data_IF_358677360336
#
_entry.id   IF_358677360336
#
_cell.length_a   1.000
_cell.length_b   1.000
_cell.length_c   1.000
_cell.angle_alpha   90.00
_cell.angle_beta   90.00
_cell.angle_gamma   90.00
#
_symmetry.space_group_name_H-M   'P 1'
#
loop_
_entity.id
_entity.type
_entity.pdbx_description
1 polymer ?
#
# COMPACT_ATOMS: atom_id res chain seq x y z
N UNK A 1 2.58 6.48 4.92
CA UNK A 1 0.69 6.49 5.61
C UNK A 1 0.49 4.93 5.15
N UNK A 2 -0.27 4.34 5.67
CA UNK A 2 -0.76 2.85 5.75
C UNK A 2 -0.94 1.77 6.90
N UNK A 3 -1.13 0.56 6.64
CA UNK A 3 -1.83 -0.12 8.15
C UNK A 3 -0.33 -0.85 7.81
N UNK A 4 -0.74 -2.70 7.98
CA UNK A 4 0.01 -4.03 7.53
C UNK A 4 1.32 -4.09 7.54
N UNK A 5 1.52 -3.46 5.98
CA UNK A 5 3.08 -3.79 5.37
C UNK A 5 4.22 -2.28 5.54
N UNK A 6 3.13 -1.21 5.34
CA UNK A 6 3.80 -0.01 5.44
C UNK A 6 4.12 0.53 6.99
N UNK A 7 3.68 -0.30 8.00
CA UNK A 7 4.03 -0.42 9.59
C UNK A 7 5.03 -1.19 9.89
N UNK A 8 5.26 -2.31 9.44
CA UNK A 8 6.33 -3.03 9.63
C UNK A 8 5.70 -4.62 10.02
N UNK A 9 4.26 -5.30 9.99
CA UNK A 9 3.45 -6.02 10.49
C UNK A 9 4.54 -7.44 9.11
N UNK A 10 5.24 -8.33 9.53
CA UNK A 10 5.93 -9.05 9.22
C UNK A 10 7.43 -8.43 8.47
N UNK A 11 7.58 -7.50 8.72
CA UNK A 11 9.33 -6.99 7.87
C UNK A 11 9.54 -6.10 8.31
N UNK A 12 10.53 -4.87 7.73
CA UNK A 12 11.05 -3.77 8.82
C UNK A 12 9.74 -3.00 8.25
N UNK A 13 9.60 -1.81 8.60
CA UNK A 13 8.28 -0.82 8.42
C UNK A 13 9.30 -0.10 6.81
N UNK A 14 8.05 0.67 6.41
CA UNK A 14 8.79 1.43 5.33
C UNK A 14 9.39 2.62 5.61
N UNK A 15 9.28 3.19 6.80
CA UNK A 15 9.74 4.17 7.20
C UNK A 15 11.45 3.98 7.33
N UNK A 16 11.80 3.52 8.04
CA UNK A 16 12.43 2.49 8.03
C UNK A 16 13.73 2.49 6.84
N UNK A 17 13.10 1.40 5.68
CA UNK A 17 13.57 0.99 5.10
C UNK A 17 14.10 2.44 3.67
N UNK A 18 12.94 2.99 3.62
CA UNK A 18 12.76 4.65 2.97
C UNK A 18 14.05 5.17 3.27
N UNK A 19 13.92 5.59 4.16
CA UNK A 19 15.02 6.46 5.44
C UNK A 19 16.18 5.99 4.96
N UNK A 20 16.98 4.61 5.31
CA UNK A 20 18.24 3.93 4.82
C UNK A 20 18.87 4.22 3.05
N UNK A 21 17.29 4.04 2.27
CA UNK A 21 17.92 4.84 0.54
C UNK A 21 17.63 5.92 0.41
N UNK A 22 17.21 6.85 1.15
CA UNK A 22 17.22 7.91 0.99
C UNK A 22 17.98 8.53 1.96
N UNK A 23 19.28 8.73 2.20
CA UNK A 23 19.50 9.40 3.34
C UNK A 23 20.15 11.29 3.52
N UNK A 24 19.48 11.41 2.17
CA UNK A 24 19.19 13.39 2.21
C UNK A 24 18.01 13.71 2.35
N UNK A 25 16.79 12.80 2.46
CA UNK A 25 15.44 13.10 2.92
C UNK A 25 15.28 12.98 4.24
N UNK A 26 14.62 13.97 5.17
CA UNK A 26 13.70 13.54 6.63
C UNK A 26 12.74 12.70 5.91
N UNK A 27 12.47 11.39 6.52
CA UNK A 27 11.44 10.83 6.41
C UNK A 27 10.61 9.79 7.86
N UNK A 28 9.14 10.57 7.86
CA UNK A 28 8.46 10.29 9.05
C UNK A 28 7.40 8.86 8.88
N UNK A 29 7.10 8.44 9.80
CA UNK A 29 6.17 7.56 10.04
C UNK A 29 5.12 7.62 10.29
N UNK A 30 3.82 7.32 9.43
CA UNK A 30 2.20 7.47 9.63
C UNK A 30 2.18 6.39 9.78
N UNK A 31 1.96 5.20 9.65
CA UNK A 31 1.45 4.32 9.55
C UNK A 31 1.28 3.29 10.77
N UNK A 32 -0.20 2.63 10.93
CA UNK A 32 -0.08 2.04 12.23
C UNK A 32 -0.76 0.68 12.00
N UNK A 33 0.11 -0.26 11.99
CA UNK A 33 -0.26 -1.78 12.63
C UNK A 33 -1.58 -1.71 13.26
N UNK A 34 -2.22 -0.78 13.65
CA UNK A 34 -3.78 -1.43 14.53
C UNK A 34 -5.13 -0.74 14.12
N UNK A 35 -4.85 0.16 12.47
CA UNK A 35 -5.92 0.65 11.64
C UNK A 35 -6.89 -0.25 11.67
N UNK A 36 -6.74 -1.53 11.58
CA UNK A 36 -8.09 -2.20 11.53
C UNK A 36 -8.70 -1.74 12.49
N UNK A 37 -8.88 -1.57 14.06
CA UNK A 37 -9.46 -1.42 15.09
C UNK A 37 -10.75 -0.02 14.35
N UNK A 38 -10.39 1.09 13.82
CA UNK A 38 -10.97 1.81 13.42
C UNK A 38 -10.22 2.60 11.93
N UNK A 39 -10.32 2.04 10.83
CA UNK A 39 -9.64 2.89 9.84
C UNK A 39 -10.21 4.10 9.44
N UNK A 40 -11.24 4.60 9.63
CA UNK A 40 -11.82 6.04 9.25
C UNK A 40 -11.11 6.70 10.24
N UNK A 41 -11.23 6.90 11.89
CA UNK A 41 -10.31 7.46 12.71
C UNK A 41 -8.49 7.70 12.40
N UNK A 42 -8.45 6.38 11.91
CA UNK A 42 -7.14 6.47 11.58
C UNK A 42 -6.37 7.22 10.14
N UNK A 43 -7.33 7.28 9.46
CA UNK A 43 -7.37 7.29 7.98
C UNK A 43 -6.77 9.28 7.79
N UNK A 44 -7.69 9.99 8.87
CA UNK A 44 -7.74 10.76 9.20
C UNK A 44 -6.27 11.21 10.33
N UNK A 45 -6.00 10.38 11.46
CA UNK A 45 -4.59 11.00 12.06
C UNK A 45 -3.31 10.29 11.32
N UNK A 46 -3.58 9.70 10.21
CA UNK A 46 -2.58 9.57 9.40
C UNK A 46 -2.33 10.81 8.17
N UNK A 47 -3.13 11.00 7.69
CA UNK A 47 -3.55 12.29 7.36
C UNK A 47 -2.93 13.76 7.93
N UNK A 48 -3.67 13.83 9.14
CA UNK A 48 -3.13 14.96 10.08
C UNK A 48 -1.54 14.90 10.34
N UNK A 49 -0.64 13.88 10.32
CA UNK A 49 0.35 13.57 10.48
C UNK A 49 0.78 14.03 9.51
N UNK A 50 0.99 13.78 8.03
CA UNK A 50 1.50 13.77 7.11
C UNK A 50 1.34 15.30 6.99
N UNK A 51 0.10 16.18 6.98
CA UNK A 51 -0.19 17.93 7.30
C UNK A 51 1.09 18.30 7.98
N UNK A 52 0.94 17.89 8.96
CA UNK A 52 1.66 18.67 10.57
C UNK A 52 3.30 18.35 10.55
N UNK A 53 3.89 17.15 9.53
CA UNK A 53 5.20 16.94 9.03
C UNK A 53 5.58 18.13 7.56
N UNK A 54 4.01 18.42 7.22
CA UNK A 54 4.40 19.31 5.65
C UNK A 54 5.36 18.68 4.99
N UNK A 55 4.23 17.21 4.56
CA UNK A 55 5.58 16.22 3.89
C UNK A 55 5.57 16.81 2.35
N UNK A 56 6.54 16.80 1.55
CA UNK A 56 6.84 17.06 0.45
C UNK A 56 6.16 15.68 -0.98
N UNK A 57 6.44 15.03 -0.23
CA UNK A 57 5.82 13.14 -1.31
C UNK A 57 5.51 12.15 0.28
N UNK A 58 4.37 11.91 -0.16
CA UNK A 58 3.35 10.68 0.56
C UNK A 58 3.13 9.61 -0.09
N UNK A 59 4.15 8.47 0.70
CA UNK A 59 3.67 7.02 0.41
C UNK A 59 2.84 6.09 0.95
N UNK A 60 1.42 5.86 0.36
CA UNK A 60 0.20 4.83 1.18
C UNK A 60 0.15 3.98 0.12
N UNK A 61 0.93 3.19 0.11
CA UNK A 61 0.77 1.74 -0.54
C UNK A 61 -0.50 1.19 -0.32
N UNK A 62 -0.44 0.58 1.32
CA UNK A 62 -1.54 0.13 1.85
C UNK A 62 -2.30 0.58 2.53
N UNK A 63 -2.56 1.80 2.42
CA UNK A 63 -3.64 3.09 3.04
C UNK A 63 -4.74 2.61 2.76
N UNK A 64 -5.51 2.60 1.86
CA UNK A 64 -7.20 2.39 1.47
C UNK A 64 -7.51 0.77 2.05
N UNK A 65 -6.66 -0.05 2.62
CA UNK A 65 -6.98 -1.53 3.09
C UNK A 65 -8.06 -1.63 3.69
N UNK A 66 -7.92 -0.85 4.52
CA UNK A 66 -8.93 -1.32 5.85
C UNK A 66 -9.82 -0.53 5.79
N UNK A 67 -9.93 0.59 4.71
CA UNK A 67 -10.73 1.47 4.77
C UNK A 67 -12.26 0.45 3.90
N UNK A 68 -11.67 -0.61 3.13
CA UNK A 68 -12.79 -1.69 2.19
C UNK A 68 -12.81 -2.80 2.82
N UNK A 69 -11.72 -3.44 3.89
CA UNK A 69 -11.64 -4.55 4.62
C UNK A 69 -12.06 -4.32 5.65
N UNK A 70 -12.44 -3.27 6.55
CA UNK A 70 -12.46 -2.86 8.14
C UNK A 70 -14.31 -3.99 8.34
N UNK A 71 -14.86 -3.81 7.80
CA UNK A 71 -16.39 -4.49 7.61
C UNK A 71 -16.94 -4.98 6.68
N UNK A 72 -17.83 -5.99 7.13
CA UNK A 72 -18.57 -7.10 5.64
C UNK A 72 -19.98 -6.06 5.40
N UNK A 73 -19.95 -4.46 5.99
CA UNK A 73 -21.53 -3.80 5.34
C UNK A 73 -20.71 -2.80 4.57
N UNK A 74 -21.24 -3.37 3.10
CA UNK A 74 -20.87 -2.85 2.09
C UNK A 74 -21.16 -1.26 1.32
N UNK A 75 -22.78 -1.10 2.71
CA UNK A 75 -22.59 0.63 2.78
C UNK A 75 -21.70 1.07 3.55
N UNK A 76 -21.06 0.42 4.54
CA UNK A 76 -20.15 0.94 5.22
C UNK A 76 -18.92 1.42 4.24
N UNK A 77 -18.47 -0.20 3.78
CA UNK A 77 -17.04 0.55 2.67
C UNK A 77 -17.23 1.49 1.84
N UNK A 78 -18.42 1.65 1.39
CA UNK A 78 -18.82 2.87 0.17
C UNK A 78 -18.54 4.55 1.11
N UNK A 79 -18.93 4.27 2.13
CA UNK A 79 -18.86 5.87 3.15
C UNK A 79 -17.58 5.70 3.58
N UNK A 80 -17.01 4.90 4.07
CA UNK A 80 -15.14 4.56 4.10
C UNK A 80 -14.33 5.08 3.00
N UNK A 81 -14.54 4.44 1.98
CA UNK A 81 -13.80 4.52 0.99
C UNK A 81 -14.16 6.26 0.29
N UNK A 82 -15.07 6.77 0.78
CA UNK A 82 -15.63 8.06 0.23
C UNK A 82 -15.18 9.23 1.12
N UNK A 83 -14.79 8.60 2.43
CA UNK A 83 -14.36 9.67 3.42
C UNK A 83 -12.94 9.42 3.12
N UNK A 84 -12.28 8.39 3.05
CA UNK A 84 -10.69 8.37 2.64
C UNK A 84 -10.31 9.38 1.65
N UNK A 85 -10.81 8.86 0.19
CA UNK A 85 -10.52 9.71 -0.44
C UNK A 85 -10.90 11.58 -0.59
N UNK A 86 -11.62 11.53 0.15
CA UNK A 86 -11.79 13.10 0.43
C UNK A 86 -10.44 13.69 1.53
N UNK A 87 -10.11 12.44 2.53
CA UNK A 87 -9.19 12.77 3.44
C UNK A 87 -7.64 13.23 2.27
N UNK A 88 -7.28 11.68 1.91
CA UNK A 88 -6.47 12.16 0.80
C UNK A 88 -6.54 13.55 -0.61
N UNK A 89 -7.43 14.05 -0.42
CA UNK A 89 -7.62 14.87 -1.15
C UNK A 89 -7.46 16.11 -0.43
N UNK A 90 -7.78 16.19 0.66
CA UNK A 90 -7.13 17.47 1.47
C UNK A 90 -5.64 17.49 2.13
N UNK A 91 -5.08 16.24 1.79
CA UNK A 91 -3.48 16.22 1.72
C UNK A 91 -2.84 16.90 0.36
N UNK A 92 -3.79 16.45 -1.13
CA UNK A 92 -3.21 16.78 -1.82
C UNK A 92 -3.39 18.29 -2.09
N UNK A 93 -4.34 18.91 -1.78
CA UNK A 93 -4.39 20.73 -1.54
C UNK A 93 -3.30 21.32 -0.46
N UNK A 94 -2.17 20.21 0.16
CA UNK A 94 -0.77 20.83 0.39
C UNK A 94 0.29 20.97 -0.60
N UNK A 95 -0.02 20.52 -1.65
CA UNK A 95 0.58 20.54 -2.80
C UNK A 95 1.65 19.29 -2.59
N UNK A 96 1.73 18.29 -2.01
CA UNK A 96 2.53 17.41 -1.54
C UNK A 96 2.10 16.30 -2.99
N UNK A 97 3.41 15.62 -3.58
CA UNK A 97 3.06 13.87 -4.22
C UNK A 97 2.96 13.12 -3.34
N UNK A 98 1.58 12.09 -3.89
CA UNK A 98 0.85 11.67 -3.66
C UNK A 98 1.23 9.94 -4.49
N UNK A 99 1.74 8.81 -3.77
CA UNK A 99 1.95 7.60 -4.06
C UNK A 99 1.21 6.54 -3.50
N UNK A 100 -0.13 6.50 -4.24
CA UNK A 100 -1.29 5.75 -3.67
C UNK A 100 -1.23 4.09 -4.33
N UNK A 101 -1.41 3.27 -3.30
CA UNK A 101 -1.46 2.05 -4.16
C UNK A 101 -3.22 1.66 -4.02
N UNK A 102 -4.03 0.60 -4.74
CA UNK A 102 -5.02 0.28 -5.24
C UNK A 102 -5.34 -0.65 -4.22
N UNK A 103 -6.62 -1.35 -4.07
CA UNK A 103 -6.65 -2.42 -3.19
C UNK A 103 -6.57 -3.81 -3.65
N UNK A 104 -5.83 -4.61 -3.24
CA UNK A 104 -5.39 -6.07 -3.92
C UNK A 104 -6.21 -7.07 -3.12
N UNK A 105 -7.13 -8.20 -3.81
CA UNK A 105 -7.82 -9.36 -3.41
C UNK A 105 -6.60 -10.04 -2.91
N UNK A 106 -6.96 -9.98 -1.34
CA UNK A 106 -6.41 -11.04 -0.63
C UNK A 106 -7.69 -12.22 -0.31
N UNK A 107 -7.57 -13.10 -0.48
CA UNK A 107 -8.34 -15.11 0.15
C UNK A 107 -7.51 -16.06 0.81
N UNK A 108 -6.15 -15.49 0.46
CA UNK A 108 -4.97 -16.48 1.78
C UNK A 108 -4.58 -16.11 2.67
N UNK A 109 -5.07 -15.25 3.31
CA UNK A 109 -5.17 -14.97 4.96
C UNK A 109 -5.96 -15.95 5.68
N UNK A 110 -5.56 -16.28 6.81
CA UNK A 110 -6.41 -16.81 7.86
C UNK A 110 -7.35 -16.17 8.49
N UNK A 111 -7.90 -17.21 9.00
CA UNK A 111 -9.17 -16.53 9.31
C UNK A 111 -9.81 -15.61 10.73
N UNK A 112 -8.73 -16.32 11.77
CA UNK A 112 -8.19 -15.56 13.01
C UNK A 112 -7.50 -14.09 12.36
N UNK A 113 -6.88 -13.72 11.32
CA UNK A 113 -6.38 -12.34 11.13
C UNK A 113 -7.19 -11.62 9.99
N UNK A 114 -7.30 -12.21 8.88
CA UNK A 114 -8.95 -11.60 8.55
C UNK A 114 -10.08 -12.76 8.30
N UNK A 115 -10.96 -12.28 9.24
CA UNK A 115 -12.28 -12.99 8.73
C UNK A 115 -12.85 -13.11 7.53
N UNK A 116 -13.09 -14.34 6.59
CA UNK A 116 -13.75 -14.42 5.28
C UNK A 116 -15.06 -13.64 5.29
N UNK A 117 -15.85 -12.99 5.84
CA UNK A 117 -16.80 -12.39 5.96
C UNK A 117 -16.20 -10.66 5.99
N UNK A 118 -15.07 -10.36 6.05
CA UNK A 118 -14.46 -9.22 5.78
C UNK A 118 -14.10 -8.52 4.38
N UNK A 119 -13.79 -10.18 3.54
CA UNK A 119 -13.09 -10.13 2.41
C UNK A 119 -14.54 -9.95 1.38
N UNK A 120 -14.20 -8.66 0.43
CA UNK A 120 -15.40 -8.05 -0.28
C UNK A 120 -14.83 -9.59 -1.69
N UNK A 121 -16.33 -9.28 -2.63
CA UNK A 121 -16.27 -10.31 -3.81
C UNK A 121 -15.36 -9.29 -4.73
N UNK A 122 -14.35 -10.30 -5.63
CA UNK A 122 -13.72 -9.82 -6.48
C UNK A 122 -14.24 -8.59 -6.85
N UNK A 123 -15.62 -8.79 -7.81
CA UNK A 123 -16.46 -7.62 -8.35
C UNK A 123 -16.93 -6.65 -7.43
N UNK A 124 -17.00 -6.69 -6.58
CA UNK A 124 -16.36 -5.21 -5.46
C UNK A 124 -15.83 -4.60 -5.59
N UNK A 125 -14.76 -5.76 -5.61
CA UNK A 125 -12.89 -4.85 -5.27
C UNK A 125 -12.62 -4.03 -6.08
N UNK A 126 -13.44 -4.68 -8.00
CA UNK A 126 -12.82 -4.03 -9.15
C UNK A 126 -13.82 -2.78 -9.17
N UNK A 127 -15.19 -2.75 -8.35
CA UNK A 127 -15.56 -1.32 -8.33
C UNK A 127 -15.10 -0.36 -7.63
N UNK A 128 -14.63 -1.14 -6.58
CA UNK A 128 -13.92 0.39 -5.94
C UNK A 128 -12.26 0.76 -6.20
N UNK A 129 -11.81 0.17 -7.03
CA UNK A 129 -10.59 0.16 -7.34
C UNK A 129 -10.28 0.88 -9.04
N UNK A 130 -11.97 0.93 -9.76
CA UNK A 130 -12.10 1.82 -10.87
C UNK A 130 -12.69 3.00 -9.73
N UNK A 131 -13.70 2.86 -9.00
CA UNK A 131 -13.41 4.64 -8.33
C UNK A 131 -12.10 5.07 -8.03
N UNK A 132 -11.21 4.49 -7.27
CA UNK A 132 -9.66 4.86 -6.94
C UNK A 132 -9.08 5.32 -8.07
N UNK A 133 -8.93 4.68 -9.25
CA UNK A 133 -8.65 5.17 -10.50
C UNK A 133 -9.11 6.45 -10.74
N UNK A 134 -10.89 6.67 -11.33
CA UNK A 134 -11.21 7.27 -11.36
C UNK A 134 -10.61 9.00 -10.84
N UNK A 135 -10.79 8.51 -9.61
CA UNK A 135 -10.32 9.58 -8.09
C UNK A 135 -8.75 10.13 -9.26
N UNK A 136 -7.90 9.33 -9.13
CA UNK A 136 -6.40 9.62 -9.25
C UNK A 136 -6.41 10.14 -10.89
N UNK A 137 -7.56 9.90 -11.26
CA UNK A 137 -7.44 10.30 -12.78
C UNK A 137 -6.74 11.50 -13.36
N UNK A 138 -6.19 12.29 -13.65
CA UNK A 138 -5.68 13.68 -14.58
C UNK A 138 -5.59 14.94 -12.87
N UNK A 139 -5.64 14.10 -12.05
CA UNK A 139 -4.74 14.91 -11.16
C UNK A 139 -3.05 14.73 -11.02
N UNK A 140 -2.71 15.97 -10.71
CA UNK A 140 -1.00 15.96 -10.91
C UNK A 140 -1.10 16.11 -9.43
N UNK A 141 0.01 15.24 -9.72
CA UNK A 141 0.99 14.89 -8.38
C UNK A 141 0.14 13.75 -7.50
N UNK A 142 -0.51 12.91 -8.53
CA UNK A 142 -1.28 11.75 -7.99
C UNK A 142 -0.44 10.38 -8.54
N UNK A 143 0.23 9.85 -8.03
CA UNK A 143 0.35 8.42 -8.88
C UNK A 143 -0.20 7.22 -8.11
N UNK A 144 -1.08 6.38 -8.89
CA UNK A 144 -1.87 5.34 -8.34
C UNK A 144 -0.80 4.04 -9.08
N UNK A 145 -0.64 3.34 -7.92
CA UNK A 145 0.31 1.85 -8.12
C UNK A 145 -0.63 0.80 -8.32
N UNK A 146 -0.27 0.19 -9.06
CA UNK A 146 -0.87 -0.76 -9.37
C UNK A 146 -0.94 -2.31 -8.37
N UNK A 147 -1.14 -2.38 -7.34
CA UNK A 147 -0.83 -2.92 -5.93
C UNK A 147 -1.34 -4.05 -5.88
N UNK A 148 -3.28 -4.22 -6.44
CA UNK A 148 -3.58 -5.27 -6.98
C UNK A 148 -3.67 -6.18 -7.92
N UNK A 149 -2.72 -5.27 -8.80
CA UNK A 149 -2.02 -6.55 -9.83
C UNK A 149 -0.87 -7.01 -9.49
N UNK A 150 -0.25 -6.27 -8.33
CA UNK A 150 1.20 -7.18 -7.64
C UNK A 150 0.94 -8.13 -6.54
N UNK A 151 -0.23 -8.01 -5.92
CA UNK A 151 -0.76 -9.09 -4.92
C UNK A 151 -1.00 -9.86 -5.76
N UNK A 152 -1.80 -10.41 -7.20
CA UNK A 152 -2.29 -11.13 -7.69
C UNK A 152 -2.13 -12.62 -7.77
N UNK A 153 -0.45 -12.61 -8.05
CA UNK A 153 0.15 -13.96 -7.80
C UNK A 153 -0.75 -14.64 -6.77
N UNK A 154 -0.37 -14.07 -5.35
CA UNK A 154 -0.45 -14.99 -4.08
C UNK A 154 -1.89 -15.47 -4.07
N UNK A 155 -3.20 -14.88 -4.90
CA UNK A 155 -4.03 -15.05 -4.87
C UNK A 155 -4.78 -16.35 -5.71
N UNK A 156 -3.62 -16.48 -6.44
CA UNK A 156 -3.38 -17.38 -7.81
C UNK A 156 -2.79 -18.59 -7.36
N UNK A 157 -1.96 -18.48 -6.28
CA UNK A 157 -0.99 -19.31 -5.92
C UNK A 157 0.08 -19.85 -7.25
N UNK A 158 0.38 -18.64 -7.63
CA UNK A 158 1.64 -18.33 -9.14
C UNK A 158 3.16 -18.21 -8.48
N UNK A 159 4.08 -18.19 -9.36
CA UNK A 159 5.11 -17.90 -9.25
C UNK A 159 4.92 -15.98 -9.43
N UNK A 160 6.24 -15.80 -8.77
CA UNK A 160 6.47 -13.99 -9.21
C UNK A 160 7.89 -14.15 -9.67
N UNK A 161 8.25 -13.48 -10.70
CA UNK A 161 10.17 -13.28 -10.79
C UNK A 161 9.90 -12.17 -9.94
N UNK A 162 11.34 -12.35 -9.11
CA UNK A 162 11.56 -11.22 -8.41
C UNK A 162 12.71 -10.58 -8.45
N UNK A 163 13.73 -11.38 -9.11
CA UNK A 163 14.84 -10.28 -9.65
C UNK A 163 15.00 -11.22 -11.19
N UNK A 164 15.79 -10.12 -12.02
CA UNK A 164 15.46 -11.19 -13.78
C UNK A 164 16.38 -12.55 -13.62
N UNK A 165 15.55 -13.69 -14.47
CA UNK A 165 15.89 -14.96 -14.49
C UNK A 165 15.53 -15.39 -12.66
N UNK A 166 15.19 -15.40 -11.54
CA UNK A 166 14.86 -15.32 -10.43
C UNK A 166 13.39 -15.69 -10.21
N UNK A 167 12.83 -16.68 -10.22
CA UNK A 167 11.32 -17.05 -9.85
C UNK A 167 10.78 -17.52 -8.41
N UNK A 168 9.99 -17.00 -7.26
CA UNK A 168 9.89 -17.96 -6.65
C UNK A 168 8.21 -17.99 -6.36
N UNK A 169 7.72 -19.20 -5.41
CA UNK A 169 6.60 -18.86 -5.51
C UNK A 169 5.69 -17.72 -4.84
N UNK A 170 4.61 -17.23 -5.47
CA UNK A 170 4.26 -16.10 -4.65
C UNK A 170 4.23 -15.62 -3.00
N UNK A 171 3.55 -17.03 -2.33
CA UNK A 171 2.99 -17.83 -0.64
C UNK A 171 4.56 -17.26 -0.40
N UNK A 172 5.50 -17.36 -0.74
CA UNK A 172 6.81 -17.49 -0.25
C UNK A 172 7.65 -15.71 0.28
N UNK A 173 6.55 -14.74 0.02
CA UNK A 173 6.62 -13.50 0.11
C UNK A 173 5.61 -12.85 1.07
N UNK A 174 4.54 -13.91 1.65
CA UNK A 174 3.71 -13.32 2.64
C UNK A 174 4.30 -14.82 4.08
N UNK A 175 4.09 -13.74 5.14
CA UNK A 175 4.07 -14.73 6.58
C UNK A 175 2.63 -16.17 6.64
N UNK A 176 2.89 -16.41 7.28
CA UNK A 176 2.02 -17.92 8.17
C UNK A 176 0.84 -17.52 7.74
N UNK A 177 0.44 -16.32 8.08
CA UNK A 177 -0.88 -15.55 8.01
C UNK A 177 -1.54 -15.43 7.01
N UNK A 178 -0.32 -15.66 5.92
CA UNK A 178 -1.26 -15.52 4.66
C UNK A 178 -2.20 -13.95 4.02
N UNK A 179 -1.38 -12.91 4.96
CA UNK A 179 -1.85 -11.60 5.03
C UNK A 179 -0.88 -10.84 4.58
N UNK A 180 0.48 -10.68 5.53
CA UNK A 180 1.23 -9.62 5.71
C UNK A 180 2.43 -10.26 4.86
N UNK A 181 2.94 -9.57 4.51
CA UNK A 181 4.22 -9.48 3.71
C UNK A 181 5.75 -9.41 4.66
N UNK A 182 6.50 -10.84 4.16
CA UNK A 182 7.61 -10.97 4.83
C UNK A 182 8.84 -9.70 4.64
N UNK A 183 9.75 -10.21 5.32
CA UNK A 183 11.14 -9.59 4.56
C UNK A 183 11.06 -9.44 3.49
N UNK A 184 11.18 -10.36 2.79
CA UNK A 184 11.53 -10.36 1.29
C UNK A 184 10.18 -10.01 0.42
N UNK A 185 9.16 -10.40 0.74
CA UNK A 185 7.93 -9.67 0.24
C UNK A 185 7.62 -8.10 0.05
N UNK A 186 8.07 -7.50 1.58
CA UNK A 186 8.32 -6.10 1.70
C UNK A 186 9.37 -5.44 0.78
N UNK A 187 10.88 -5.88 0.53
CA UNK A 187 11.90 -5.68 0.05
C UNK A 187 11.06 -5.68 -1.90
N UNK A 188 10.66 -6.74 -2.22
CA UNK A 188 9.90 -7.15 -3.59
C UNK A 188 8.86 -6.05 -4.02
N UNK A 189 7.80 -5.79 -3.19
CA UNK A 189 7.12 -4.29 -3.09
C UNK A 189 7.60 -3.20 -3.39
N UNK A 190 8.70 -3.10 -2.95
CA UNK A 190 9.46 -1.58 -2.75
C UNK A 190 10.50 -1.48 -3.74
N UNK A 191 11.02 -3.01 -4.28
CA UNK A 191 11.72 -2.35 -5.72
C UNK A 191 10.47 -2.34 -6.85
N UNK A 192 9.58 -3.27 -6.80
CA UNK A 192 8.55 -2.69 -7.64
C UNK A 192 8.03 -1.13 -7.71
N UNK A 193 7.62 -0.31 -7.02
CA UNK A 193 7.59 0.83 -6.41
C UNK A 193 8.77 1.35 -6.78
N UNK A 194 9.76 1.26 -6.96
CA UNK A 194 10.74 2.42 -7.41
C UNK A 194 11.07 2.13 -8.83
N UNK A 195 10.77 0.97 -9.24
CA UNK A 195 10.61 0.94 -11.12
C UNK A 195 9.50 1.39 -10.91
N UNK A 196 8.35 1.06 -10.63
CA UNK A 196 7.11 2.01 -11.13
C UNK A 196 7.17 3.54 -11.08
N UNK A 197 7.41 3.96 -9.59
CA UNK A 197 7.84 5.49 -10.22
C UNK A 197 8.57 5.88 -11.07
N UNK A 198 9.92 5.21 -11.52
CA UNK A 198 10.76 5.65 -12.59
C UNK A 198 10.33 5.51 -14.10
N UNK A 199 9.19 4.81 -13.96
CA UNK A 199 8.41 4.46 -15.25
C UNK A 199 7.93 5.38 -16.05
N UNK A 200 7.12 6.24 -14.54
CA UNK A 200 6.24 7.18 -14.75
C UNK A 200 6.55 8.62 -13.84
N UNK A 201 7.22 9.03 -13.35
CA UNK A 201 7.96 10.01 -12.70
C UNK A 201 9.24 10.78 -13.99
N UNK A 202 8.57 11.46 -15.24
CA UNK A 202 9.94 12.22 -16.31
C UNK A 202 11.04 12.90 -14.97
N UNK A 203 12.71 11.90 -15.11
CA UNK A 203 13.59 12.66 -14.62
C UNK A 203 13.94 12.25 -13.32
N UNK A 204 13.10 11.38 -13.05
CA UNK A 204 13.42 10.44 -11.86
C UNK A 204 14.61 9.38 -12.50
N UNK A 205 15.84 9.54 -11.57
CA UNK A 205 16.90 8.83 -11.61
C UNK A 205 16.69 7.50 -11.58
N UNK A 206 17.48 6.71 -12.68
CA UNK A 206 17.44 4.69 -12.33
C UNK A 206 17.93 4.96 -11.11
N UNK A 207 17.52 3.77 -10.63
CA UNK A 207 18.25 3.55 -8.97
C UNK A 207 17.68 4.33 -8.28
N UNK A 208 17.21 5.38 -8.17
CA UNK A 208 16.45 6.35 -6.73
C UNK A 208 16.67 6.01 -5.50
N UNK A 209 16.54 5.05 -5.54
CA UNK A 209 15.55 3.88 -3.78
C UNK A 209 16.67 2.53 -4.31
N UNK A 210 18.09 2.37 -3.95
CA UNK A 210 18.25 1.11 -3.92
C UNK A 210 17.65 0.37 -2.50
N UNK A 211 16.85 -0.52 -2.42
CA UNK A 211 16.56 -1.30 -1.38
C UNK A 211 17.48 -2.42 -1.02
N UNK A 212 18.03 -2.16 0.08
CA UNK A 212 18.99 -4.33 0.27
C UNK A 212 18.37 -4.95 0.47
N UNK A 213 18.36 -6.06 -0.53
CA UNK A 213 17.59 -7.37 -0.57
C UNK A 213 18.05 -7.99 1.03
N UNK A 214 16.80 -8.68 1.43
CA UNK A 214 17.11 -9.40 3.01
C UNK A 214 17.38 -11.12 2.81
N UNK A 215 18.58 -11.24 3.24
CA UNK A 215 19.29 -12.85 3.52
C UNK A 215 17.85 -13.65 3.50
N UNK A 216 18.63 -14.71 2.32
CA UNK A 216 17.66 -15.84 2.11
C UNK A 216 17.58 -16.74 3.16
#
# INVERSE_FOLDING_TARGET
MGASVSAGFGGAPFVDIIRAAAPRSVVEGAANVFMFRDPVAETRIQVDKAIGFRATTVIAIDFLFWNIYGSPDPAWRERALTSALAELERLRATGAWLVLGDIPHVVTAAEWMLPRAQVPEAADLATFNATIARWAEGRERVLLVPFASWAAPLAAGAEVEITPGERVAARTLVGPDGLHANALGVWFLLDKLDHWIEGKLPGTPKDALVFKRPPS
#
